data_IF_085703958462
#
_entry.id   IF_085703958462
#
_cell.length_a   1.000
_cell.length_b   1.000
_cell.length_c   1.000
_cell.angle_alpha   90.00
_cell.angle_beta   90.00
_cell.angle_gamma   90.00
#
_symmetry.space_group_name_H-M   'P 1'
#
loop_
_entity.id
_entity.type
_entity.pdbx_description
1 polymer ?
#
# COMPACT_ATOMS: atom_id res chain seq x y z
N UNK A 1 -28.49 53.48 41.20
CA UNK A 1 -26.91 53.16 40.47
C UNK A 1 -26.48 51.36 40.56
N UNK A 2 -27.09 51.25 39.37
CA UNK A 2 -27.44 49.60 38.62
C UNK A 2 -25.84 49.69 38.33
N UNK A 3 -25.18 48.80 38.61
CA UNK A 3 -23.84 48.46 37.91
C UNK A 3 -24.39 47.03 37.33
N UNK A 4 -24.16 46.97 35.88
CA UNK A 4 -23.98 45.58 35.02
C UNK A 4 -23.20 44.66 34.73
N UNK A 5 -22.95 43.73 35.11
CA UNK A 5 -21.82 42.70 35.00
C UNK A 5 -21.27 42.36 33.39
N UNK A 6 -20.77 42.76 33.11
CA UNK A 6 -20.22 42.09 31.59
C UNK A 6 -19.64 40.98 31.64
N UNK A 7 -20.55 40.10 31.10
CA UNK A 7 -19.99 38.28 30.83
C UNK A 7 -18.88 38.42 29.51
N UNK A 8 -18.15 38.10 29.77
CA UNK A 8 -16.81 38.01 28.95
C UNK A 8 -17.20 36.21 28.36
N UNK A 9 -17.56 36.22 27.45
CA UNK A 9 -17.91 35.00 26.66
C UNK A 9 -16.50 34.60 26.12
N UNK A 10 -16.50 33.37 26.95
CA UNK A 10 -15.13 32.59 26.28
C UNK A 10 -15.57 31.90 25.09
N UNK A 11 -14.79 32.25 23.35
CA UNK A 11 -15.11 31.31 22.34
C UNK A 11 -14.05 30.18 22.53
N UNK A 12 -14.69 28.86 23.24
CA UNK A 12 -13.75 27.68 22.86
C UNK A 12 -14.05 27.26 20.74
N UNK A 13 -12.47 27.73 20.54
CA UNK A 13 -12.46 27.23 19.32
C UNK A 13 -11.63 26.22 19.36
N UNK A 14 -12.97 24.65 19.25
CA UNK A 14 -12.29 23.81 18.95
C UNK A 14 -11.46 23.66 17.34
N UNK A 15 -10.61 23.33 17.83
CA UNK A 15 -9.08 23.00 16.64
C UNK A 15 -9.57 21.61 16.25
N UNK A 16 -10.44 21.12 14.92
CA UNK A 16 -10.75 19.82 14.84
C UNK A 16 -9.20 19.44 14.02
N UNK A 17 -8.01 18.30 14.78
CA UNK A 17 -6.76 18.11 14.27
C UNK A 17 -7.47 17.16 13.31
N UNK A 18 -7.76 17.62 11.81
CA UNK A 18 -7.86 16.79 10.85
C UNK A 18 -6.49 16.12 11.27
N UNK A 19 -6.81 14.31 11.64
CA UNK A 19 -5.62 13.39 11.37
C UNK A 19 -5.83 13.02 9.98
N UNK A 20 -4.84 13.32 9.27
CA UNK A 20 -4.38 12.75 8.34
C UNK A 20 -4.73 10.86 8.09
N UNK A 21 -5.52 10.85 8.35
CA UNK A 21 -5.72 9.07 8.23
C UNK A 21 -5.66 8.83 6.87
N UNK A 22 -5.45 7.40 6.91
CA UNK A 22 -6.20 6.43 5.86
C UNK A 22 -7.55 7.07 5.67
N UNK A 23 -8.36 7.29 4.59
CA UNK A 23 -9.55 7.54 4.54
C UNK A 23 -10.05 5.98 3.61
N UNK A 24 -10.94 5.55 3.92
CA UNK A 24 -11.76 4.55 3.21
C UNK A 24 -12.90 4.90 3.03
N UNK A 25 -14.04 4.95 2.19
CA UNK A 25 -15.04 5.06 1.84
C UNK A 25 -15.62 3.78 1.17
N UNK A 26 -16.68 3.53 1.16
CA UNK A 26 -17.35 2.71 0.51
C UNK A 26 -16.58 1.71 -0.01
N UNK A 27 -15.20 1.26 0.92
CA UNK A 27 -14.72 -0.14 0.65
C UNK A 27 -13.51 0.73 -0.67
N UNK A 28 -13.37 1.81 -0.60
CA UNK A 28 -12.24 2.30 -1.36
C UNK A 28 -11.43 3.33 -0.75
N UNK A 29 -10.18 2.94 -0.86
CA UNK A 29 -8.95 3.49 -0.04
C UNK A 29 -9.15 4.89 -0.93
N UNK A 30 -8.71 6.29 -0.14
CA UNK A 30 -8.14 6.89 -0.78
C UNK A 30 -6.60 7.94 -0.31
N UNK A 31 -6.11 7.76 -0.71
CA UNK A 31 -4.15 8.48 -0.43
C UNK A 31 -4.19 9.81 -0.67
N UNK A 32 -3.60 10.20 0.40
CA UNK A 32 -3.21 11.70 0.71
C UNK A 32 -2.22 12.18 -0.66
N UNK A 33 -1.41 10.95 -1.39
CA UNK A 33 -1.23 10.99 -2.18
C UNK A 33 -1.56 11.13 -3.25
N UNK A 34 -2.82 11.21 -3.69
CA UNK A 34 -3.52 11.33 -4.92
C UNK A 34 -3.62 10.23 -5.76
N UNK A 35 -4.26 8.73 -4.94
CA UNK A 35 -4.53 7.58 -5.52
C UNK A 35 -5.36 7.59 -4.59
N UNK A 36 -6.05 6.26 -5.61
CA UNK A 36 -7.21 5.10 -4.64
C UNK A 36 -6.89 3.95 -5.08
N UNK A 37 -7.42 2.99 -4.22
CA UNK A 37 -7.80 1.36 -4.55
C UNK A 37 -9.22 0.67 -4.39
N UNK A 38 -9.36 -0.33 -4.73
CA UNK A 38 -10.64 -0.94 -4.19
C UNK A 38 -10.12 -1.87 -3.15
N UNK A 39 -10.52 -2.19 -2.08
CA UNK A 39 -10.31 -3.27 -1.31
C UNK A 39 -11.10 -4.39 -1.94
N UNK A 40 -9.92 -5.42 -1.80
CA UNK A 40 -10.35 -6.97 -2.43
C UNK A 40 -11.57 -7.67 -1.72
N UNK A 41 -12.87 -7.30 -0.21
CA UNK A 41 -12.96 -7.71 0.32
C UNK A 41 -13.20 -8.01 1.66
N UNK A 42 -14.31 -8.55 2.50
CA UNK A 42 -14.04 -8.61 4.13
C UNK A 42 -13.26 -9.34 4.57
N UNK A 43 -12.89 -10.59 4.04
CA UNK A 43 -11.48 -11.20 4.32
C UNK A 43 -10.36 -10.33 4.66
N UNK A 44 -10.16 -9.29 4.05
CA UNK A 44 -9.10 -8.29 4.31
C UNK A 44 -8.74 -7.19 5.03
N UNK A 45 -8.56 -7.32 6.24
CA UNK A 45 -8.34 -6.25 7.29
C UNK A 45 -7.26 -5.15 7.00
N UNK A 46 -7.54 -4.16 7.46
CA UNK A 46 -6.08 -2.73 7.49
C UNK A 46 -5.48 -3.36 8.51
N UNK A 47 -3.98 -3.34 8.57
CA UNK A 47 -3.09 -3.21 9.63
C UNK A 47 -2.96 -1.39 10.17
N UNK A 48 -3.60 -1.73 11.36
CA UNK A 48 -2.73 -0.65 11.85
C UNK A 48 -1.55 -0.13 11.73
N UNK A 49 -0.78 -0.90 12.51
CA UNK A 49 0.72 -1.02 12.64
C UNK A 49 1.41 -0.87 11.03
N UNK A 50 1.17 -0.84 10.03
CA UNK A 50 2.07 -0.73 8.67
C UNK A 50 2.36 1.00 8.88
N UNK A 51 3.78 0.42 8.16
CA UNK A 51 4.51 1.79 7.35
C UNK A 51 4.47 1.94 6.34
N UNK A 52 3.75 1.32 5.14
CA UNK A 52 2.92 1.53 4.11
C UNK A 52 1.85 2.10 3.89
N UNK A 53 1.49 3.08 2.82
CA UNK A 53 0.21 4.01 3.00
C UNK A 53 -0.86 3.16 3.18
N UNK A 54 -0.75 1.29 2.99
CA UNK A 54 -1.68 0.54 3.06
C UNK A 54 -1.48 -0.67 3.10
N UNK A 55 -1.57 -1.52 4.12
CA UNK A 55 -1.73 -2.57 4.47
C UNK A 55 -2.50 -3.54 4.65
N UNK A 56 -2.87 -4.57 3.95
CA UNK A 56 -3.95 -5.39 3.80
C UNK A 56 -3.62 -6.72 4.80
N UNK A 57 -4.08 -7.69 5.76
CA UNK A 57 -3.65 -9.13 6.04
C UNK A 57 -5.07 -9.76 6.19
N UNK A 58 -4.97 -10.72 5.27
CA UNK A 58 -5.95 -12.08 5.52
C UNK A 58 -6.42 -12.30 6.35
N UNK A 59 -7.63 -12.38 7.07
CA UNK A 59 -7.91 -13.25 8.07
C UNK A 59 -7.53 -14.68 8.98
N UNK A 60 -6.81 -15.47 7.96
CA UNK A 60 -5.87 -16.30 8.48
C UNK A 60 -4.82 -15.99 8.59
N UNK A 61 -4.63 -14.52 8.40
CA UNK A 61 -2.81 -14.45 9.13
C UNK A 61 -1.63 -15.19 7.94
N UNK A 62 -1.88 -15.82 7.04
CA UNK A 62 -0.71 -16.25 6.16
C UNK A 62 -0.93 -15.37 4.75
N UNK A 63 -1.25 -14.61 4.68
CA UNK A 63 -1.47 -13.44 3.50
C UNK A 63 -1.51 -12.26 3.93
N UNK A 64 -0.68 -11.37 3.28
CA UNK A 64 -0.89 -9.24 3.27
C UNK A 64 -0.51 -9.49 1.96
N UNK A 65 -1.11 -8.15 1.63
CA UNK A 65 -0.75 -7.04 0.56
C UNK A 65 -0.38 -5.70 0.81
N UNK A 66 0.15 -5.23 0.36
CA UNK A 66 0.34 -3.37 0.85
C UNK A 66 0.40 -2.64 -0.72
N UNK A 67 -0.02 -1.45 -0.67
CA UNK A 67 0.01 -0.23 -1.50
C UNK A 67 1.12 0.50 -0.91
N UNK A 68 2.13 1.17 -1.79
CA UNK A 68 2.69 1.95 -1.13
C UNK A 68 2.92 3.36 -2.46
N UNK A 69 2.72 4.46 -1.59
CA UNK A 69 3.64 5.57 -3.22
C UNK A 69 4.75 6.69 -2.19
N UNK A 70 5.93 6.67 -3.19
CA UNK A 70 7.17 7.39 -2.84
C UNK A 70 7.01 8.78 -3.51
N UNK A 71 6.86 10.12 -3.38
CA UNK A 71 7.18 11.26 -4.15
C UNK A 71 7.93 11.67 -4.12
N UNK A 72 9.15 11.63 -4.30
CA UNK A 72 10.90 12.48 -4.43
C UNK A 72 11.46 12.15 -5.44
N UNK A 73 12.10 13.54 -5.29
CA UNK A 73 13.24 13.38 -6.44
C UNK A 73 14.28 12.01 -6.63
N UNK A 74 14.20 11.16 -5.25
CA UNK A 74 15.45 9.91 -5.58
C UNK A 74 14.30 8.95 -6.05
N UNK A 75 13.14 8.68 -5.74
CA UNK A 75 12.26 7.98 -6.72
C UNK A 75 12.02 8.46 -8.46
N UNK A 76 12.68 9.19 -9.03
CA UNK A 76 12.44 9.64 -10.30
C UNK A 76 13.94 9.15 -10.97
N UNK A 77 15.17 8.82 -10.32
CA UNK A 77 16.08 8.74 -10.81
C UNK A 77 16.86 7.44 -10.71
N UNK A 78 15.96 6.59 -9.98
CA UNK A 78 16.01 4.73 -9.87
C UNK A 78 14.84 4.25 -10.73
N UNK A 79 16.09 2.96 -11.30
CA UNK A 79 15.13 2.21 -12.50
C UNK A 79 14.14 1.26 -11.65
N UNK A 80 13.05 1.00 -11.85
CA UNK A 80 11.77 0.10 -11.13
C UNK A 80 12.23 -0.96 -10.74
N UNK A 81 13.32 -1.99 -11.89
CA UNK A 81 14.30 -2.78 -10.95
C UNK A 81 14.82 -2.98 -10.43
N UNK A 82 15.74 -1.28 -9.75
CA UNK A 82 16.33 -1.03 -8.47
C UNK A 82 15.17 -0.93 -7.44
N UNK A 83 14.04 -0.50 -6.86
CA UNK A 83 13.07 -0.20 -6.89
C UNK A 83 12.69 -1.28 -6.49
N UNK A 84 12.02 -2.53 -7.37
CA UNK A 84 11.46 -3.48 -6.71
C UNK A 84 12.37 -4.16 -6.05
N UNK A 85 13.51 -4.52 -6.01
CA UNK A 85 14.61 -4.83 -5.53
C UNK A 85 14.68 -4.33 -3.98
N UNK A 86 14.71 -2.76 -4.04
CA UNK A 86 14.54 -2.70 -2.43
C UNK A 86 13.36 -3.10 -1.80
N UNK A 87 12.08 -2.52 -2.40
CA UNK A 87 10.98 -3.35 -1.88
C UNK A 87 11.05 -5.10 -1.34
N UNK A 88 11.77 -5.22 -1.85
CA UNK A 88 11.89 -7.28 -1.49
C UNK A 88 13.29 -6.84 -0.15
N UNK A 89 14.07 -6.06 -0.08
CA UNK A 89 14.88 -6.44 1.08
C UNK A 89 14.33 -6.83 2.62
N UNK A 90 14.74 -8.23 3.00
CA UNK A 90 14.51 -8.18 3.62
C UNK A 90 14.19 -10.33 3.53
N UNK A 91 14.03 -10.49 2.36
CA UNK A 91 14.07 -11.47 1.32
C UNK A 91 14.81 -12.08 1.01
N UNK A 92 15.33 -13.17 1.56
CA UNK A 92 16.81 -13.79 1.08
C UNK A 92 16.53 -15.25 -0.03
N UNK A 93 17.22 -15.63 -0.46
CA UNK A 93 17.33 -17.18 -1.63
C UNK A 93 16.13 -16.52 -2.47
N UNK A 94 16.54 -15.69 -3.24
CA UNK A 94 15.62 -15.00 -3.98
C UNK A 94 15.45 -16.16 -5.43
N UNK A 95 14.52 -16.46 -6.03
CA UNK A 95 14.55 -16.86 -7.16
C UNK A 95 13.24 -16.53 -8.13
N UNK A 96 13.31 -15.58 -9.17
CA UNK A 96 12.35 -15.52 -10.27
C UNK A 96 11.96 -16.14 -11.03
N UNK A 97 10.72 -16.23 -10.80
CA UNK A 97 9.38 -17.20 -11.54
C UNK A 97 9.01 -16.64 -12.66
N UNK A 98 8.88 -15.24 -12.44
CA UNK A 98 7.52 -14.57 -14.19
C UNK A 98 8.82 -13.24 -13.69
N UNK A 99 8.88 -12.40 -14.11
CA UNK A 99 8.97 -10.84 -14.74
C UNK A 99 8.78 -10.38 -16.02
N UNK A 100 7.65 -9.13 -16.09
CA UNK A 100 7.13 -8.94 -17.48
C UNK A 100 7.19 -7.05 -16.97
N UNK A 101 6.07 -6.77 -18.49
CA UNK A 101 5.97 -5.15 -18.33
C UNK A 101 4.50 -5.70 -18.66
N UNK A 102 3.37 -4.63 -17.40
CA UNK A 102 2.18 -5.00 -18.22
C UNK A 102 1.59 -3.33 -17.86
N UNK A 103 0.55 -3.61 -18.16
CA UNK A 103 -0.03 -1.94 -17.89
C UNK A 103 -1.16 -1.93 -17.16
N UNK A 104 -0.78 -0.94 -15.87
CA UNK A 104 -2.03 -0.58 -15.03
C UNK A 104 -2.40 1.18 -15.34
N UNK A 105 -3.51 0.93 -15.73
CA UNK A 105 -4.19 2.31 -15.76
C UNK A 105 -3.52 2.94 -16.73
N UNK A 106 -2.94 2.28 -17.84
CA UNK A 106 -2.92 2.58 -18.99
C UNK A 106 -1.48 3.31 -18.91
N UNK A 107 -0.43 2.79 -17.69
CA UNK A 107 0.78 2.89 -17.75
C UNK A 107 2.08 1.85 -17.42
N UNK A 108 2.63 1.81 -17.77
CA UNK A 108 3.67 0.78 -17.45
C UNK A 108 4.14 0.91 -16.07
N UNK A 109 4.01 -0.78 -15.89
CA UNK A 109 4.54 -1.47 -14.49
C UNK A 109 5.65 -2.47 -14.67
N UNK A 110 6.36 -2.42 -13.71
CA UNK A 110 7.27 -3.70 -13.57
C UNK A 110 6.91 -4.83 -13.44
N UNK A 111 6.36 -5.81 -13.68
CA UNK A 111 5.94 -6.61 -12.55
C UNK A 111 6.68 -8.31 -12.51
N UNK A 112 6.61 -8.55 -11.40
CA UNK A 112 7.44 -9.76 -10.91
C UNK A 112 6.83 -10.63 -9.72
N UNK A 113 6.99 -12.03 -10.48
CA UNK A 113 7.18 -13.31 -9.14
C UNK A 113 8.00 -13.72 -8.36
N UNK A 114 8.42 -13.88 -7.60
CA UNK A 114 9.66 -14.37 -6.57
C UNK A 114 9.21 -15.41 -6.09
N UNK A 115 10.07 -16.86 -5.32
CA UNK A 115 10.00 -17.17 -4.57
C UNK A 115 11.33 -16.41 -3.90
N UNK A 116 10.94 -17.23 -2.13
CA UNK A 116 12.48 -16.54 -1.23
C UNK A 116 12.37 -16.91 0.86
N UNK A 117 12.80 -16.51 0.72
CA UNK A 117 12.85 -16.79 2.44
C UNK A 117 12.42 -15.69 3.33
N UNK A 118 12.02 -15.58 3.91
CA UNK A 118 11.82 -14.31 5.16
C UNK A 118 13.23 -14.45 5.89
N UNK A 119 13.54 -13.10 5.95
CA UNK A 119 14.95 -13.41 6.50
C UNK A 119 15.15 -13.70 8.02
N UNK A 120 14.19 -13.31 9.02
CA UNK A 120 14.12 -13.22 10.01
C UNK A 120 13.79 -13.91 10.82
N UNK A 121 12.65 -15.95 10.12
CA UNK A 121 12.50 -16.61 10.47
C UNK A 121 12.72 -18.07 9.74
N UNK A 122 13.34 -17.77 8.12
CA UNK A 122 13.92 -18.38 6.88
C UNK A 122 12.58 -19.06 6.62
N UNK A 123 11.03 -18.56 6.95
CA UNK A 123 10.00 -19.31 6.22
C UNK A 123 9.80 -18.74 5.00
N UNK A 124 9.25 -20.03 3.85
CA UNK A 124 9.03 -19.75 2.36
C UNK A 124 8.33 -19.18 1.84
N UNK A 125 8.49 -18.00 1.28
CA UNK A 125 7.46 -17.26 1.07
C UNK A 125 7.76 -16.85 -0.26
N UNK A 126 6.23 -16.39 -1.23
CA UNK A 126 6.02 -16.03 -2.88
C UNK A 126 5.54 -14.81 -2.35
N UNK A 127 6.32 -14.14 -3.52
CA UNK A 127 6.03 -12.69 -3.46
C UNK A 127 4.99 -12.45 -4.49
N UNK A 128 4.43 -11.42 -5.03
CA UNK A 128 3.91 -10.77 -6.33
C UNK A 128 4.12 -9.29 -6.26
N UNK A 129 5.00 -8.95 -6.91
CA UNK A 129 5.05 -7.46 -6.94
C UNK A 129 4.81 -6.22 -7.84
N UNK A 130 4.54 -5.13 -8.15
CA UNK A 130 4.34 -4.68 -9.25
C UNK A 130 5.00 -2.94 -8.84
N UNK A 131 6.19 -2.37 -9.98
CA UNK A 131 5.97 -1.22 -9.34
C UNK A 131 6.20 -0.26 -10.90
N UNK A 132 5.03 0.75 -10.26
CA UNK A 132 4.33 1.74 -11.44
C UNK A 132 5.67 3.24 -11.31
N UNK A 133 5.98 3.97 -12.20
CA UNK A 133 6.49 5.44 -12.17
C UNK A 133 5.94 6.52 -13.03
N UNK A 134 5.39 7.42 -12.29
CA UNK A 134 4.65 8.40 -12.94
C UNK A 134 4.29 9.74 -12.20
N UNK A 135 4.79 10.50 -12.73
CA UNK A 135 5.00 12.10 -13.11
C UNK A 135 5.67 12.49 -11.78
N UNK A 136 6.97 11.42 -11.38
CA UNK A 136 7.61 11.62 -9.99
C UNK A 136 7.56 11.24 -8.65
N UNK A 137 6.39 10.34 -9.11
CA UNK A 137 5.80 9.14 -7.91
C UNK A 137 6.51 8.08 -8.66
N UNK A 138 6.95 6.91 -7.47
CA UNK A 138 6.77 5.43 -7.74
C UNK A 138 5.85 4.87 -7.08
N UNK A 139 4.92 4.46 -7.46
CA UNK A 139 3.63 3.16 -6.52
C UNK A 139 4.25 2.15 -7.11
N UNK A 140 4.30 0.95 -5.41
CA UNK A 140 4.93 0.17 -4.73
C UNK A 140 3.50 -0.61 -4.74
N UNK A 141 3.01 -2.29 -4.96
CA UNK A 141 2.33 -3.15 -5.02
C UNK A 141 3.19 -4.33 -4.90
N UNK A 142 2.75 -5.09 -3.45
CA UNK A 142 3.08 -6.09 -3.12
C UNK A 142 2.30 -7.20 -2.57
N UNK A 143 2.45 -8.70 -2.74
CA UNK A 143 1.24 -9.44 -1.96
C UNK A 143 2.27 -10.58 -1.68
N UNK A 144 2.46 -11.30 -0.48
CA UNK A 144 3.17 -12.27 -0.14
C UNK A 144 2.34 -13.39 0.88
N UNK A 145 2.76 -14.29 0.14
CA UNK A 145 2.06 -15.41 1.06
C UNK A 145 3.12 -17.26 0.92
N UNK A 146 3.04 -17.95 1.36
CA UNK A 146 3.73 -19.02 1.11
C UNK A 146 3.22 -19.59 -0.11
N UNK A 147 4.20 -20.31 -0.85
CA UNK A 147 4.00 -20.79 -1.47
C UNK A 147 2.48 -21.94 -1.99
N UNK A 148 2.29 -22.32 -1.04
CA UNK A 148 1.53 -23.61 -0.91
C UNK A 148 0.16 -22.70 -1.05
N UNK A 149 -0.28 -21.57 -0.16
CA UNK A 149 -1.06 -21.48 -0.23
C UNK A 149 -1.77 -19.62 -1.13
N UNK A 150 -0.49 -19.78 -2.08
CA UNK A 150 -0.25 -18.45 -2.51
C UNK A 150 -1.60 -18.00 -4.07
N UNK A 151 -1.64 -19.27 -4.78
CA UNK A 151 -3.01 -18.75 -5.44
C UNK A 151 -4.34 -18.71 -5.08
N UNK A 152 -4.68 -18.92 -3.68
CA UNK A 152 -5.22 -18.57 -3.15
C UNK A 152 -6.42 -17.57 -3.01
N UNK A 153 -5.48 -16.23 -2.64
CA UNK A 153 -5.58 -15.05 -2.83
C UNK A 153 -5.12 -13.73 -4.11
N UNK A 154 -4.43 -14.61 -5.13
CA UNK A 154 -3.43 -13.82 -6.23
C UNK A 154 -4.52 -13.51 -6.85
N UNK A 155 -6.05 -13.52 -7.21
CA UNK A 155 -6.71 -13.57 -7.66
C UNK A 155 -7.32 -11.70 -7.12
N UNK A 156 -7.54 -11.86 -5.85
CA UNK A 156 -7.85 -10.52 -4.74
C UNK A 156 -6.80 -9.81 -5.35
N UNK A 157 -5.32 -9.84 -4.77
CA UNK A 157 -4.37 -8.90 -5.15
C UNK A 157 -4.08 -8.14 -6.78
N UNK A 158 -4.49 -9.17 -7.75
CA UNK A 158 -4.54 -8.76 -9.01
C UNK A 158 -5.85 -7.77 -9.25
N UNK A 159 -7.05 -8.00 -8.47
CA UNK A 159 -7.99 -7.00 -8.57
C UNK A 159 -7.77 -5.51 -7.96
N UNK A 160 -7.24 -6.02 -6.76
CA UNK A 160 -6.60 -4.67 -6.14
C UNK A 160 -5.74 -3.60 -6.79
N UNK A 161 -4.75 -4.31 -7.17
CA UNK A 161 -3.81 -3.89 -8.23
C UNK A 161 -4.37 -2.84 -9.32
N UNK A 162 -5.21 -3.68 -9.87
CA UNK A 162 -6.16 -3.49 -11.46
C UNK A 162 -7.07 -1.88 -11.32
N UNK A 163 -7.71 -1.88 -9.81
CA UNK A 163 -8.28 -0.85 -9.10
C UNK A 163 -7.40 0.51 -9.19
N UNK A 164 -6.11 0.21 -9.22
CA UNK A 164 -5.47 1.77 -9.38
C UNK A 164 -5.87 3.01 -10.17
N UNK A 165 -5.95 3.65 -9.82
CA UNK A 165 -6.58 4.96 -10.18
C UNK A 165 -5.76 6.20 -9.16
N UNK A 166 -5.11 7.07 -10.14
CA UNK A 166 -4.54 8.46 -9.73
C UNK A 166 -5.89 9.33 -9.80
N UNK A 167 -6.00 10.19 -8.60
CA UNK A 167 -6.91 11.31 -8.04
C UNK A 167 -6.20 12.80 -8.47
#
# INVERSE_FOLDING_TARGET
MCRAPLALALGVVIAFTACAGRRIENGVYHSDKGYRLTLPGPDWSVAADSKADLELRHQDGLAAMLANAECDDRAKSRSAGLLLGQLLIGLRDRATIEENEVSLDGRQALHRVLDGRVAADGAPTRIEAYVLKEQGCVYDFAYAAPPASFEAWRADFRRFVESFAKE
#
